data_IF_932369519725
#
_entry.id   IF_932369519725
#
_cell.length_a   1.000
_cell.length_b   1.000
_cell.length_c   1.000
_cell.angle_alpha   90.00
_cell.angle_beta   90.00
_cell.angle_gamma   90.00
#
_symmetry.space_group_name_H-M   'P 1'
#
loop_
_entity.id
_entity.type
_entity.pdbx_description
1 polymer ?
#
# COMPACT_ATOMS: atom_id res chain seq x y z
N UNK A 1 5.81 28.80 34.53
CA UNK A 1 4.83 27.95 34.69
C UNK A 1 4.76 28.24 33.29
N UNK A 2 4.55 26.77 32.89
CA UNK A 2 4.72 27.16 31.23
C UNK A 2 3.37 26.22 31.47
N UNK A 3 2.19 26.80 30.54
CA UNK A 3 1.22 26.70 30.20
C UNK A 3 1.21 25.91 28.82
N UNK A 4 0.39 24.42 29.17
CA UNK A 4 0.34 23.48 28.01
C UNK A 4 -1.00 23.50 27.45
N UNK A 5 -0.98 24.08 26.12
CA UNK A 5 -1.76 24.08 25.50
C UNK A 5 -2.18 22.76 25.02
N UNK A 6 -3.00 21.94 25.50
CA UNK A 6 -3.90 21.03 25.02
C UNK A 6 -4.70 21.18 24.04
N UNK A 7 -3.90 20.20 22.96
CA UNK A 7 -4.24 19.77 21.25
C UNK A 7 -6.04 18.85 21.24
N UNK A 8 -6.89 19.81 21.19
CA UNK A 8 -8.39 19.58 21.58
C UNK A 8 -8.51 18.64 20.14
N UNK A 9 -9.11 17.32 19.72
CA UNK A 9 -8.90 16.63 18.81
C UNK A 9 -10.72 16.69 18.62
N UNK A 10 -10.95 17.23 17.62
CA UNK A 10 -12.91 16.70 17.73
C UNK A 10 -13.16 15.58 17.07
N UNK A 11 -14.22 15.13 17.47
CA UNK A 11 -14.72 13.90 17.90
C UNK A 11 -15.40 14.05 16.13
N UNK A 12 -15.09 12.23 15.62
CA UNK A 12 -15.10 11.81 14.32
C UNK A 12 -16.33 12.36 13.01
N UNK A 13 -17.70 13.04 14.12
CA UNK A 13 -18.66 13.45 13.33
C UNK A 13 -19.10 14.76 13.16
N UNK A 14 -17.80 15.91 13.04
CA UNK A 14 -17.58 16.77 12.51
C UNK A 14 -16.59 17.21 11.63
N UNK A 15 -15.85 16.71 11.54
CA UNK A 15 -14.41 16.76 10.34
C UNK A 15 -15.28 16.46 9.16
N UNK A 16 -15.83 17.31 7.85
CA UNK A 16 -15.94 17.27 6.54
C UNK A 16 -15.66 16.04 5.98
N UNK A 17 -16.80 14.96 5.75
CA UNK A 17 -17.07 14.04 5.58
C UNK A 17 -16.72 13.83 3.76
N UNK A 18 -16.03 14.81 2.84
CA UNK A 18 -15.77 15.20 1.92
C UNK A 18 -14.29 13.79 1.49
N UNK A 19 -14.61 12.97 0.80
CA UNK A 19 -13.25 12.40 0.71
C UNK A 19 -12.20 13.38 -0.34
N UNK A 20 -11.10 13.62 -0.25
CA UNK A 20 -10.19 14.55 -0.74
C UNK A 20 -10.28 14.31 -2.85
N UNK A 21 -10.08 15.44 -3.14
CA UNK A 21 -10.49 15.00 -4.58
C UNK A 21 -9.37 14.48 -5.20
N UNK A 22 -9.36 13.34 -5.79
CA UNK A 22 -8.28 12.63 -6.49
C UNK A 22 -7.77 13.64 -7.81
N UNK A 23 -7.23 14.94 -8.29
CA UNK A 23 -6.77 15.01 -9.33
C UNK A 23 -5.30 14.46 -10.41
N UNK A 24 -4.91 13.47 -9.12
CA UNK A 24 -3.79 12.85 -10.26
C UNK A 24 -3.85 11.41 -10.65
N UNK A 25 -4.10 10.76 -12.24
CA UNK A 25 -4.39 9.04 -12.38
C UNK A 25 -3.18 8.92 -12.06
N UNK A 26 -2.85 8.15 -10.81
CA UNK A 26 -1.83 7.14 -10.19
C UNK A 26 -0.95 7.50 -8.95
N UNK A 27 -1.21 9.02 -8.63
CA UNK A 27 -0.75 9.26 -6.86
C UNK A 27 -1.47 10.50 -6.91
N UNK A 28 -1.99 9.76 -5.33
CA UNK A 28 -3.16 9.80 -4.64
C UNK A 28 -3.09 11.42 -4.39
N UNK A 29 -4.29 11.81 -3.06
CA UNK A 29 -4.71 12.79 -2.71
C UNK A 29 -4.09 14.16 -2.74
N UNK A 30 -4.64 15.14 -2.70
CA UNK A 30 -4.12 16.42 -2.64
C UNK A 30 -3.80 16.73 -1.16
N UNK A 31 -2.45 16.57 -0.84
CA UNK A 31 -1.55 16.64 0.39
C UNK A 31 -0.43 18.00 0.03
N UNK A 32 -0.51 18.88 1.19
CA UNK A 32 0.61 20.14 1.23
C UNK A 32 1.61 19.37 0.84
N UNK A 33 2.54 19.92 -0.08
CA UNK A 33 4.32 19.80 -0.33
C UNK A 33 4.51 19.41 0.71
N UNK A 34 4.62 20.03 2.32
CA UNK A 34 5.12 20.08 3.47
C UNK A 34 4.77 18.85 4.25
N UNK A 35 3.33 18.72 3.87
CA UNK A 35 3.19 17.21 4.75
C UNK A 35 3.31 16.00 4.03
N UNK A 36 3.76 16.03 2.24
CA UNK A 36 4.44 14.81 1.95
C UNK A 36 5.84 14.78 2.15
N UNK A 37 6.39 15.84 2.68
CA UNK A 37 7.86 16.05 2.97
C UNK A 37 7.91 15.37 4.03
N UNK A 38 7.21 15.76 5.15
CA UNK A 38 6.82 14.87 6.54
C UNK A 38 6.74 13.62 6.30
N UNK A 39 5.78 12.95 5.64
CA UNK A 39 5.67 11.80 5.51
C UNK A 39 6.91 11.07 4.49
N UNK A 40 7.99 11.57 4.19
CA UNK A 40 9.06 10.66 3.37
C UNK A 40 10.28 11.21 4.65
N UNK A 41 10.05 12.00 5.23
CA UNK A 41 11.43 11.92 6.86
C UNK A 41 10.59 11.36 7.25
N UNK A 42 9.45 10.76 7.90
CA UNK A 42 8.48 9.73 8.51
C UNK A 42 9.49 8.19 8.23
N UNK A 43 8.92 8.06 6.52
CA UNK A 43 9.49 7.16 6.13
C UNK A 43 10.83 6.66 6.10
N UNK A 44 11.56 7.61 5.88
CA UNK A 44 13.19 7.94 6.40
C UNK A 44 13.72 7.13 7.54
N UNK A 45 13.08 7.53 8.34
CA UNK A 45 13.28 7.26 10.15
C UNK A 45 13.03 5.84 9.99
N UNK A 46 11.91 5.37 9.25
CA UNK A 46 11.38 4.17 9.37
C UNK A 46 12.14 2.75 8.78
N UNK A 47 12.89 2.95 8.04
CA UNK A 47 13.59 2.81 7.11
C UNK A 47 14.99 2.49 8.17
N UNK A 48 15.48 3.44 9.24
CA UNK A 48 16.76 3.09 9.85
C UNK A 48 16.17 2.31 11.04
N UNK A 49 15.06 2.42 11.56
CA UNK A 49 15.17 1.82 12.79
C UNK A 49 13.68 1.09 12.64
N UNK A 50 13.33 -0.09 11.85
CA UNK A 50 12.43 -1.09 11.06
C UNK A 50 12.68 -1.89 12.77
N UNK A 51 10.75 -2.39 13.36
CA UNK A 51 11.00 -2.80 14.14
C UNK A 51 10.97 -4.82 13.59
N UNK A 52 11.51 -5.31 14.62
CA UNK A 52 11.64 -6.72 14.36
C UNK A 52 10.71 -7.40 13.53
N UNK A 53 9.41 -7.37 13.98
CA UNK A 53 8.79 -7.77 12.72
C UNK A 53 8.66 -8.04 11.24
N UNK A 54 9.30 -6.25 11.41
CA UNK A 54 9.38 -5.87 9.88
C UNK A 54 11.10 -6.88 9.17
N UNK A 55 11.87 -6.32 10.11
CA UNK A 55 13.35 -7.23 9.75
C UNK A 55 12.87 -8.47 9.35
N UNK A 56 12.12 -9.13 10.35
CA UNK A 56 12.14 -10.60 9.82
C UNK A 56 11.18 -11.04 8.37
N UNK A 57 9.83 -10.07 8.41
CA UNK A 57 8.90 -10.26 6.98
C UNK A 57 10.09 -10.04 5.84
N UNK A 58 10.84 -8.88 6.21
CA UNK A 58 11.87 -8.43 5.15
C UNK A 58 13.01 -9.39 4.07
N UNK A 59 13.63 -10.38 5.18
CA UNK A 59 14.16 -10.82 5.02
C UNK A 59 13.69 -12.34 4.39
N UNK A 60 12.61 -12.59 4.49
CA UNK A 60 11.63 -13.73 4.25
C UNK A 60 10.94 -13.15 2.93
N UNK A 61 10.96 -11.57 2.60
CA UNK A 61 10.52 -11.32 1.09
C UNK A 61 11.70 -11.39 0.27
N UNK A 62 12.86 -10.94 1.22
CA UNK A 62 14.48 -11.04 0.16
C UNK A 62 14.75 -12.08 -0.45
N UNK A 63 14.55 -13.44 0.51
CA UNK A 63 14.96 -14.52 0.79
C UNK A 63 13.66 -15.73 -0.94
N UNK A 64 12.70 -15.04 -1.14
CA UNK A 64 11.59 -15.03 -1.55
C UNK A 64 11.40 -14.70 -3.26
N UNK A 65 11.40 -16.09 -4.11
CA UNK A 65 12.09 -15.48 -5.53
C UNK A 65 10.43 -15.24 -6.00
N UNK A 66 10.05 -13.94 -5.83
CA UNK A 66 8.11 -13.50 -6.53
C UNK A 66 8.14 -12.96 -7.51
N UNK A 67 9.77 -13.36 -8.45
CA UNK A 67 9.52 -13.32 -9.77
C UNK A 67 9.35 -11.69 -10.24
N UNK A 68 8.09 -11.09 -11.16
CA UNK A 68 7.95 -9.30 -11.14
C UNK A 68 7.48 -9.04 -10.35
N UNK A 69 7.01 -9.65 -9.23
CA UNK A 69 6.50 -8.88 -7.84
C UNK A 69 7.77 -8.78 -6.95
N UNK A 70 7.44 -7.42 -6.36
CA UNK A 70 8.60 -6.92 -5.42
C UNK A 70 7.93 -6.28 -4.40
N UNK A 71 8.18 -6.29 -3.16
CA UNK A 71 7.87 -5.68 -2.23
C UNK A 71 9.14 -4.45 -1.67
N UNK A 72 8.64 -3.01 -1.86
CA UNK A 72 9.16 -2.03 -1.27
C UNK A 72 8.96 -1.72 0.08
N UNK A 73 9.91 -1.47 1.19
CA UNK A 73 9.54 -1.29 2.31
C UNK A 73 9.22 0.14 3.26
N UNK A 74 8.75 0.38 3.51
CA UNK A 74 8.33 2.05 4.08
C UNK A 74 7.87 2.73 2.77
N UNK A 75 6.95 2.56 2.24
CA UNK A 75 6.40 3.19 0.90
C UNK A 75 5.24 4.39 1.04
N UNK A 76 5.77 5.86 0.69
CA UNK A 76 4.61 6.57 0.68
C UNK A 76 4.08 6.40 -0.05
N UNK A 77 2.34 6.41 0.32
CA UNK A 77 1.29 5.84 -1.15
C UNK A 77 0.35 6.89 -0.62
N UNK A 78 0.68 8.12 -1.62
CA UNK A 78 -0.67 9.13 -1.26
C UNK A 78 -0.60 10.01 -0.24
N UNK A 79 -1.52 9.60 0.80
CA UNK A 79 -1.32 10.33 2.36
C UNK A 79 -0.74 9.60 3.42
N UNK A 80 -0.57 8.03 2.85
CA UNK A 80 0.12 7.75 3.83
C UNK A 80 1.36 6.68 3.49
N UNK A 81 1.34 6.12 4.97
CA UNK A 81 3.12 5.02 4.89
C UNK A 81 2.61 3.64 4.81
N UNK A 82 2.96 2.63 3.80
CA UNK A 82 2.47 1.31 4.33
C UNK A 82 4.00 0.56 4.17
N UNK A 83 3.88 -0.37 4.90
CA UNK A 83 5.47 -0.99 5.81
C UNK A 83 5.78 -1.63 4.63
N UNK A 84 4.94 -2.63 3.42
CA UNK A 84 5.49 -3.13 2.40
C UNK A 84 4.31 -3.22 1.30
N UNK A 85 4.64 -2.61 -0.01
CA UNK A 85 4.28 -2.20 -0.99
C UNK A 85 4.28 -2.77 -2.42
N UNK A 86 3.54 -3.58 -3.20
CA UNK A 86 3.76 -4.02 -4.04
C UNK A 86 2.65 -3.04 -5.40
N UNK A 87 4.12 -2.35 -6.04
CA UNK A 87 3.65 -1.54 -7.06
C UNK A 87 2.86 -2.26 -8.36
N UNK A 88 3.75 -3.18 -8.31
CA UNK A 88 3.00 -3.77 -10.08
C UNK A 88 1.77 -4.74 -9.20
N UNK A 89 1.58 -5.06 -8.52
CA UNK A 89 0.33 -6.27 -7.82
C UNK A 89 -0.68 -4.85 -7.63
N UNK A 90 -0.35 -3.74 -6.99
CA UNK A 90 -1.22 -2.93 -6.36
C UNK A 90 -1.91 -3.69 -4.88
N UNK A 91 -0.88 -4.14 -4.45
CA UNK A 91 -1.18 -4.30 -2.77
C UNK A 91 -0.48 -3.62 -2.13
N UNK A 92 -0.50 -3.54 -0.82
CA UNK A 92 0.10 -3.10 0.01
C UNK A 92 -0.11 -4.73 1.40
N UNK A 93 1.03 -4.37 2.40
CA UNK A 93 0.81 -4.65 3.58
C UNK A 93 0.96 -3.98 4.63
N UNK A 94 0.18 -3.82 5.63
CA UNK A 94 0.71 -2.74 7.08
C UNK A 94 1.06 -4.13 8.40
N UNK A 95 1.91 -3.53 8.75
CA UNK A 95 1.65 -4.23 10.41
C UNK A 95 1.51 -3.94 11.20
N UNK A 96 0.49 -3.99 11.87
CA UNK A 96 0.07 -3.82 13.39
C UNK A 96 0.86 -4.09 14.22
N UNK A 97 1.15 -2.81 15.03
CA UNK A 97 1.99 -3.34 16.83
C UNK A 97 0.61 -3.08 17.30
N UNK A 98 0.63 -3.50 18.66
CA UNK A 98 -0.17 -3.87 19.79
C UNK A 98 -0.25 -2.19 20.04
N UNK A 99 -1.39 -1.73 20.28
CA UNK A 99 -2.23 -0.34 20.82
C UNK A 99 -2.55 0.29 19.22
N UNK A 100 -2.20 -0.14 18.50
CA UNK A 100 -2.98 0.69 16.79
C UNK A 100 -4.25 1.44 17.20
N UNK A 101 -5.15 2.19 16.94
CA UNK A 101 -5.96 3.14 16.88
C UNK A 101 -6.73 2.42 15.50
N UNK A 102 -7.61 1.85 15.70
CA UNK A 102 -8.23 0.47 14.58
C UNK A 102 -9.01 2.04 14.10
N UNK A 103 -9.98 2.52 14.14
CA UNK A 103 -10.38 3.84 13.61
C UNK A 103 -9.44 4.83 12.55
N UNK A 104 -8.40 5.11 13.01
CA UNK A 104 -8.00 5.67 12.33
C UNK A 104 -7.14 4.93 11.20
N UNK A 105 -6.90 3.53 11.36
CA UNK A 105 -6.69 2.47 10.45
C UNK A 105 -7.40 2.54 9.28
N UNK A 106 -8.97 2.24 9.55
CA UNK A 106 -9.52 1.58 8.88
C UNK A 106 -10.08 2.96 7.69
N UNK A 107 -10.17 4.10 8.07
CA UNK A 107 -9.87 5.35 7.15
C UNK A 107 -9.17 5.17 6.27
N UNK A 108 -7.77 5.01 6.64
CA UNK A 108 -6.48 4.95 5.85
C UNK A 108 -6.64 3.48 4.44
N UNK A 109 -7.33 3.33 5.16
CA UNK A 109 -7.35 1.45 4.64
C UNK A 109 -8.33 1.72 3.15
N UNK A 110 -9.72 2.31 3.20
CA UNK A 110 -10.42 2.74 2.19
C UNK A 110 -9.98 4.16 1.62
N UNK A 111 -9.02 4.95 1.77
CA UNK A 111 -8.27 5.80 1.10
C UNK A 111 -7.54 4.96 0.07
N UNK A 112 -6.87 4.41 0.29
CA UNK A 112 -5.75 2.99 -0.28
C UNK A 112 -6.54 2.42 -1.64
N UNK A 113 -7.49 1.63 -1.17
CA UNK A 113 -8.91 1.21 -1.75
C UNK A 113 -9.25 1.69 -2.97
N UNK A 114 -9.51 3.45 -3.06
CA UNK A 114 -9.75 3.98 -3.76
C UNK A 114 -8.91 4.20 -4.99
N UNK A 115 -7.49 3.69 -4.91
CA UNK A 115 -6.12 4.46 -5.31
C UNK A 115 -6.24 2.71 -6.15
N UNK A 116 -6.70 1.70 -5.70
CA UNK A 116 -6.36 0.23 -6.37
C UNK A 116 -5.67 -0.47 -5.73
N UNK A 117 -5.23 0.01 -4.58
CA UNK A 117 -4.12 -0.38 -3.75
C UNK A 117 -5.49 -1.10 -2.46
N UNK A 118 -5.09 -2.65 -2.78
CA UNK A 118 -5.38 -3.91 -1.61
C UNK A 118 -4.81 -3.66 -0.29
N UNK A 119 -4.91 -3.11 0.54
CA UNK A 119 -4.09 -3.34 2.30
C UNK A 119 -4.57 -4.88 2.53
N UNK A 120 -3.64 -5.06 3.17
CA UNK A 120 -3.55 -6.26 4.12
C UNK A 120 -3.11 -5.90 5.62
N UNK A 121 -3.88 -6.30 5.98
CA UNK A 121 -3.26 -6.67 7.48
C UNK A 121 -2.41 -7.90 8.50
N UNK A 122 -1.27 -7.40 8.88
CA UNK A 122 -1.01 -8.42 9.39
C UNK A 122 -0.08 -7.90 11.56
N UNK A 123 -0.45 -9.16 12.16
CA UNK A 123 -0.11 -8.51 13.60
C UNK A 123 1.23 -8.36 13.63
N UNK A 124 2.17 -8.02 13.85
CA UNK A 124 3.44 -8.34 14.87
C UNK A 124 4.07 -9.60 15.17
N UNK A 125 2.72 -9.60 16.06
CA UNK A 125 2.84 -11.13 17.26
C UNK A 125 2.75 -12.35 15.61
N UNK A 126 1.43 -12.59 15.00
CA UNK A 126 1.55 -13.48 14.01
C UNK A 126 3.12 -13.32 12.90
N UNK A 127 3.54 -12.53 12.80
CA UNK A 127 4.98 -12.60 11.99
C UNK A 127 5.99 -13.36 13.18
N UNK A 128 6.32 -12.74 14.04
CA UNK A 128 7.13 -13.18 15.02
C UNK A 128 6.70 -14.76 15.29
N UNK A 129 5.81 -15.11 15.54
CA UNK A 129 5.07 -16.36 16.35
C UNK A 129 4.69 -17.72 15.01
N UNK A 130 4.22 -17.13 13.88
CA UNK A 130 3.82 -17.85 12.63
C UNK A 130 4.61 -17.55 11.40
N UNK A 131 5.67 -17.34 11.27
CA UNK A 131 6.21 -16.59 9.97
C UNK A 131 5.61 -17.18 8.42
N UNK A 132 5.62 -18.77 8.58
CA UNK A 132 5.17 -19.47 7.23
C UNK A 132 3.36 -19.79 7.27
N UNK A 133 2.64 -19.16 8.57
CA UNK A 133 1.27 -18.47 8.14
C UNK A 133 1.06 -17.41 7.59
N UNK A 134 1.65 -16.83 7.78
CA UNK A 134 1.48 -15.37 7.28
C UNK A 134 2.64 -15.06 6.00
N UNK A 135 3.43 -15.75 5.47
CA UNK A 135 3.88 -16.01 4.05
C UNK A 135 2.63 -16.86 3.12
N UNK A 136 2.03 -17.56 4.23
CA UNK A 136 0.88 -18.27 3.29
C UNK A 136 -0.30 -17.80 2.71
N UNK A 137 -1.03 -16.84 3.98
CA UNK A 137 -1.96 -15.71 3.84
C UNK A 137 -1.08 -14.62 2.85
N UNK A 138 -0.32 -14.21 2.64
CA UNK A 138 0.26 -13.10 1.54
C UNK A 138 -0.27 -13.59 0.64
N UNK A 139 0.15 -15.14 0.23
CA UNK A 139 0.55 -15.28 -1.06
C UNK A 139 -0.63 -15.81 -1.85
N UNK A 140 -1.49 -16.07 -0.94
CA UNK A 140 -3.29 -16.33 -0.98
C UNK A 140 -3.62 -14.96 -1.21
N UNK A 141 -3.81 -13.99 -0.76
CA UNK A 141 -3.59 -12.81 -0.90
C UNK A 141 -3.40 -12.38 -2.01
N UNK A 142 -1.88 -12.56 -2.50
CA UNK A 142 -1.62 -11.90 -3.84
C UNK A 142 -2.01 -12.94 -5.04
N UNK A 143 -2.52 -14.00 -5.19
CA UNK A 143 -2.91 -14.89 -6.19
C UNK A 143 -4.38 -14.32 -6.21
N UNK A 144 -5.49 -14.19 -5.45
CA UNK A 144 -6.51 -13.18 -5.78
C UNK A 144 -6.35 -11.93 -6.56
N UNK A 145 -5.26 -11.46 -5.83
CA UNK A 145 -5.50 -10.25 -6.19
C UNK A 145 -4.82 -10.09 -7.99
N UNK A 146 -3.86 -10.86 -8.64
CA UNK A 146 -3.31 -11.14 -9.50
C UNK A 146 -4.94 -11.46 -10.82
N UNK A 147 -5.58 -12.19 -9.94
CA UNK A 147 -6.82 -12.90 -10.53
C UNK A 147 -7.78 -11.73 -10.91
N UNK A 148 -7.87 -10.54 -9.78
CA UNK A 148 -8.45 -9.34 -9.78
C UNK A 148 -7.74 -8.26 -11.12
N UNK A 149 -6.67 -8.48 -11.14
CA UNK A 149 -5.95 -7.10 -12.33
C UNK A 149 -6.20 -8.32 -13.51
N UNK A 150 -6.22 -9.40 -14.25
CA UNK A 150 -6.79 -9.78 -15.24
C UNK A 150 -7.79 -9.81 -15.46
N UNK A 151 -8.93 -10.04 -14.36
CA UNK A 151 -10.21 -9.58 -14.90
C UNK A 151 -10.57 -8.10 -15.53
N UNK A 152 -9.79 -7.19 -14.48
CA UNK A 152 -10.09 -5.98 -14.65
C UNK A 152 -9.50 -5.50 -16.02
N UNK A 153 -8.19 -5.70 -16.57
CA UNK A 153 -7.43 -5.51 -17.95
C UNK A 153 -8.47 -6.87 -19.01
N UNK A 154 -9.29 -7.87 -18.81
CA UNK A 154 -10.03 -7.79 -19.28
C UNK A 154 -11.46 -7.06 -20.17
N UNK A 155 -11.76 -6.93 -19.01
CA UNK A 155 -12.78 -5.84 -19.24
C UNK A 155 -12.28 -4.65 -19.84
N UNK A 156 -11.20 -3.94 -19.56
CA UNK A 156 -10.93 -2.64 -20.33
C UNK A 156 -10.93 -3.00 -21.27
N UNK A 157 -10.27 -4.18 -21.99
CA UNK A 157 -9.57 -4.56 -23.34
C UNK A 157 -10.98 -4.93 -24.27
N UNK A 158 -12.13 -5.20 -23.67
CA UNK A 158 -13.15 -5.73 -23.99
C UNK A 158 -14.02 -4.32 -23.86
N UNK A 159 -14.05 -3.65 -23.43
CA UNK A 159 -14.71 -1.66 -23.79
C UNK A 159 -14.10 -1.41 -24.69
N UNK A 160 -12.17 -1.71 -25.02
CA UNK A 160 -11.71 -0.73 -25.83
C UNK A 160 -11.93 -1.39 -27.15
N UNK A 161 -12.44 -2.66 -27.04
CA UNK A 161 -12.22 -3.42 -28.53
C UNK A 161 -14.06 -2.65 -28.70
N UNK A 162 -14.40 -2.49 -28.25
CA UNK A 162 -15.81 -2.03 -28.35
C UNK A 162 -15.91 -0.49 -28.94
N UNK A 163 -15.02 0.26 -29.02
CA UNK A 163 -15.46 1.42 -28.94
C UNK A 163 -14.78 2.21 -30.00
N UNK A 164 -14.21 0.65 -31.11
CA UNK A 164 -13.62 1.24 -32.41
C UNK A 164 -12.52 1.75 -32.43
N UNK A 165 -11.65 2.36 -31.32
CA UNK A 165 -10.19 2.66 -31.07
C UNK A 165 -9.25 1.45 -30.76
N UNK A 166 -8.37 1.70 -31.86
CA UNK A 166 -7.22 0.69 -31.83
C UNK A 166 -6.59 0.32 -31.24
N UNK A 167 -7.04 -0.31 -29.78
CA UNK A 167 -6.11 -0.96 -28.72
C UNK A 167 -4.94 -1.73 -29.10
N UNK A 168 -3.79 -0.89 -28.64
CA UNK A 168 -2.09 -1.83 -29.00
C UNK A 168 -1.92 -2.15 -27.50
N UNK A 169 -1.93 -3.33 -27.07
CA UNK A 169 -2.07 -3.70 -25.65
C UNK A 169 -0.40 -3.30 -25.57
N UNK A 170 0.25 -2.45 -24.56
CA UNK A 170 1.30 -2.42 -24.11
C UNK A 170 1.86 -3.99 -23.63
N UNK A 171 2.71 -4.01 -24.81
CA UNK A 171 3.15 -5.62 -25.19
C UNK A 171 4.15 -5.85 -24.07
N UNK A 172 4.39 -6.53 -22.89
CA UNK A 172 5.49 -7.05 -21.98
C UNK A 172 6.46 -6.35 -22.95
N UNK A 173 7.40 -5.35 -22.51
CA UNK A 173 8.70 -4.95 -22.97
C UNK A 173 9.57 -5.73 -22.68
N UNK A 174 9.37 -6.93 -22.62
CA UNK A 174 10.86 -8.04 -22.38
C UNK A 174 12.06 -7.47 -23.01
N UNK A 175 12.94 -6.50 -22.57
CA UNK A 175 14.34 -5.53 -22.91
C UNK A 175 14.84 -7.68 -23.20
N UNK A 176 15.65 -7.14 -24.47
CA UNK A 176 17.03 -8.49 -23.99
C UNK A 176 17.70 -8.05 -22.94
N UNK A 177 17.70 -9.19 -22.45
CA UNK A 177 18.91 -9.85 -21.50
C UNK A 177 19.25 -9.91 -22.50
N UNK A 178 20.69 -9.22 -22.60
CA UNK A 178 22.16 -9.60 -23.46
C UNK A 178 22.62 -10.14 -21.91
N UNK A 179 22.93 -11.42 -22.07
CA UNK A 179 24.26 -11.75 -21.43
C UNK A 179 25.58 -11.46 -20.94
#
# INVERSE_FOLDING_TARGET
MTDRKTLQIKPASEQDDAAPAIKKKGRGWEISESRLDTLHDRAREMRREPSEAHKALAARFAEADMGKYSFKRFAVVGSAIVDFNCHNLGMAIIVEEEGENETLATRRDKSLETVGIRVMRIKASDILENMDAVLGRITAGMRVRIGDRREARAKHFEQKRGSGQGYKPRSYRAGPRED
#
